data_IF_611830538026
#
_entry.id   IF_611830538026
#
_cell.length_a   1.000
_cell.length_b   1.000
_cell.length_c   1.000
_cell.angle_alpha   90.00
_cell.angle_beta   90.00
_cell.angle_gamma   90.00
#
_symmetry.space_group_name_H-M   'P 1'
#
loop_
_entity.id
_entity.type
_entity.pdbx_description
1 polymer ?
#
# COMPACT_ATOMS: atom_id res chain seq x y z
N UNK A 1 -28.69 33.24 -38.54
CA UNK A 1 -28.09 31.87 -38.86
C UNK A 1 -27.23 31.32 -38.53
N UNK A 2 -26.17 31.92 -38.82
CA UNK A 2 -24.42 32.28 -38.04
C UNK A 2 -24.65 31.95 -36.77
N UNK A 3 -25.26 32.94 -36.08
CA UNK A 3 -25.39 32.97 -34.73
C UNK A 3 -26.12 32.18 -34.05
N UNK A 4 -27.30 31.64 -34.33
CA UNK A 4 -27.99 30.37 -33.90
C UNK A 4 -27.22 29.21 -33.66
N UNK A 5 -26.19 29.09 -35.27
CA UNK A 5 -25.53 27.85 -35.36
C UNK A 5 -24.11 27.73 -34.16
N UNK A 6 -23.91 28.61 -34.10
CA UNK A 6 -22.73 29.02 -33.06
C UNK A 6 -23.29 29.15 -31.36
N UNK A 7 -24.40 29.47 -30.85
CA UNK A 7 -25.02 29.12 -29.73
C UNK A 7 -25.52 27.98 -29.58
N UNK A 8 -25.94 26.86 -30.66
CA UNK A 8 -26.37 25.55 -30.65
C UNK A 8 -25.12 24.89 -30.23
N UNK A 9 -23.66 25.16 -30.82
CA UNK A 9 -22.70 24.08 -30.77
C UNK A 9 -22.10 24.73 -29.45
N UNK A 10 -22.00 25.95 -28.97
CA UNK A 10 -21.57 26.58 -27.78
C UNK A 10 -22.12 25.75 -26.88
N UNK A 11 -23.73 25.31 -26.36
CA UNK A 11 -24.69 24.51 -25.99
C UNK A 11 -23.91 23.17 -26.17
N UNK A 12 -24.34 22.46 -27.25
CA UNK A 12 -23.32 21.17 -26.91
C UNK A 12 -21.73 20.88 -26.02
N UNK A 13 -21.53 21.64 -26.40
CA UNK A 13 -19.65 21.92 -26.20
C UNK A 13 -19.80 22.02 -24.83
N UNK A 14 -20.18 22.64 -24.24
CA UNK A 14 -20.31 22.96 -22.36
C UNK A 14 -20.97 22.03 -22.05
N UNK A 15 -22.12 21.03 -22.84
CA UNK A 15 -22.63 20.11 -21.54
C UNK A 15 -21.90 18.87 -22.41
N UNK A 16 -21.22 18.72 -23.43
CA UNK A 16 -19.89 17.90 -22.96
C UNK A 16 -19.11 17.67 -22.06
N UNK A 17 -18.15 19.10 -22.15
CA UNK A 17 -17.06 18.86 -21.11
C UNK A 17 -17.92 19.06 -19.53
N UNK A 18 -19.00 19.51 -19.33
CA UNK A 18 -19.59 19.31 -17.80
C UNK A 18 -20.12 17.80 -17.83
N UNK A 19 -20.21 16.80 -19.07
CA UNK A 19 -20.48 15.65 -18.92
C UNK A 19 -19.17 14.67 -18.36
N UNK A 20 -18.37 14.96 -19.39
CA UNK A 20 -16.73 14.36 -19.09
C UNK A 20 -16.04 14.82 -17.70
N UNK A 21 -16.25 16.39 -17.10
CA UNK A 21 -15.77 16.53 -16.14
C UNK A 21 -16.01 15.98 -15.01
N UNK A 22 -17.88 15.64 -14.81
CA UNK A 22 -18.52 14.99 -14.08
C UNK A 22 -18.90 13.42 -14.08
N UNK A 23 -18.23 12.76 -15.10
CA UNK A 23 -17.66 11.30 -15.22
C UNK A 23 -16.39 11.18 -14.31
N UNK A 24 -15.06 11.73 -14.23
CA UNK A 24 -14.01 11.77 -13.94
C UNK A 24 -14.23 12.09 -12.66
N UNK A 25 -14.61 12.93 -11.95
CA UNK A 25 -15.38 13.44 -10.75
C UNK A 25 -15.75 12.34 -9.95
N UNK A 26 -16.57 11.48 -10.89
CA UNK A 26 -17.67 10.70 -9.73
C UNK A 26 -16.83 9.68 -10.15
N UNK A 27 -16.05 8.98 -10.96
CA UNK A 27 -15.25 7.81 -11.00
C UNK A 27 -14.02 8.29 -9.81
N UNK A 28 -13.42 9.31 -9.34
CA UNK A 28 -13.10 9.66 -8.01
C UNK A 28 -13.82 9.60 -6.97
N UNK A 29 -14.78 10.12 -6.77
CA UNK A 29 -15.59 10.07 -5.95
C UNK A 29 -15.74 8.46 -5.38
N UNK A 30 -16.74 7.52 -6.23
CA UNK A 30 -17.33 6.16 -6.60
C UNK A 30 -15.50 5.38 -5.64
N UNK A 31 -14.15 5.77 -6.06
CA UNK A 31 -13.11 5.18 -5.17
C UNK A 31 -12.79 5.70 -3.45
N UNK A 32 -13.96 7.16 -3.33
CA UNK A 32 -13.39 7.68 -2.01
C UNK A 32 -14.85 7.01 -1.15
N UNK A 33 -15.85 6.23 -1.69
CA UNK A 33 -16.68 5.82 -0.94
C UNK A 33 -15.97 4.82 0.14
N UNK A 34 -16.44 5.02 1.69
CA UNK A 34 -16.44 3.52 2.63
C UNK A 34 -16.32 2.34 2.21
N UNK A 35 -15.52 1.55 2.10
CA UNK A 35 -15.58 0.27 2.18
C UNK A 35 -16.80 -0.46 2.62
N UNK A 36 -17.10 -1.62 2.26
CA UNK A 36 -17.96 -2.58 2.75
C UNK A 36 -18.44 -2.66 4.98
N UNK A 37 -17.67 -2.26 4.98
CA UNK A 37 -16.97 -2.18 6.28
C UNK A 37 -17.49 -0.63 7.11
N UNK A 38 -17.55 0.60 6.49
CA UNK A 38 -18.02 1.70 6.70
C UNK A 38 -16.40 2.33 7.08
N UNK A 39 -15.11 2.21 6.81
CA UNK A 39 -14.44 2.60 7.32
C UNK A 39 -13.80 3.11 5.89
N UNK A 40 -12.61 4.16 6.12
CA UNK A 40 -11.52 5.00 5.54
C UNK A 40 -10.12 3.99 5.18
N UNK A 41 -9.29 4.25 4.46
CA UNK A 41 -8.02 3.34 4.63
C UNK A 41 -7.41 4.13 5.96
N UNK A 42 -7.22 5.17 5.88
CA UNK A 42 -6.88 6.18 6.50
C UNK A 42 -7.29 5.49 8.20
N UNK A 43 -8.49 5.52 7.95
CA UNK A 43 -9.01 5.23 9.70
C UNK A 43 -8.51 3.75 9.91
N UNK A 44 -8.58 2.74 8.99
CA UNK A 44 -7.92 1.39 9.45
C UNK A 44 -6.28 1.77 9.39
N UNK A 45 -5.49 2.50 8.97
CA UNK A 45 -3.78 2.31 8.99
C UNK A 45 -4.21 3.26 10.10
N UNK A 46 -4.42 3.80 10.72
CA UNK A 46 -4.52 4.53 12.32
C UNK A 46 -5.20 3.67 13.51
N UNK A 47 -5.58 2.68 12.72
CA UNK A 47 -6.11 1.51 13.74
C UNK A 47 -4.95 0.56 13.98
N UNK A 48 -4.56 0.13 13.01
CA UNK A 48 -3.33 -0.77 12.88
C UNK A 48 -2.27 0.09 13.52
N UNK A 49 -1.42 0.92 13.37
CA UNK A 49 -0.70 1.95 14.14
C UNK A 49 -0.53 2.15 15.49
N UNK A 50 -2.37 2.22 16.00
CA UNK A 50 -2.51 2.49 17.40
C UNK A 50 -2.50 1.48 17.92
N UNK A 51 -3.46 0.13 17.49
CA UNK A 51 -2.98 -1.13 18.25
C UNK A 51 -1.82 -2.17 17.99
N UNK A 52 -0.71 -1.32 17.29
CA UNK A 52 0.56 -2.15 17.12
C UNK A 52 1.97 -1.35 17.99
N UNK A 53 1.58 0.10 18.30
CA UNK A 53 2.15 0.72 18.78
C UNK A 53 3.08 0.47 19.93
N UNK A 54 2.69 -0.64 20.69
CA UNK A 54 3.64 -1.37 22.05
C UNK A 54 4.18 -2.88 21.42
N UNK A 55 4.25 -3.16 20.14
CA UNK A 55 4.44 -4.19 19.36
C UNK A 55 6.19 -3.80 19.37
N UNK A 56 6.27 -2.30 19.17
CA UNK A 56 7.43 -1.48 18.73
C UNK A 56 8.65 -1.53 19.10
N UNK A 57 9.41 -2.07 19.00
CA UNK A 57 11.39 -1.96 19.93
C UNK A 57 11.57 -1.04 18.97
N UNK A 58 12.95 -0.50 19.89
CA UNK A 58 13.80 0.83 19.36
C UNK A 58 14.70 0.39 18.07
N UNK A 59 14.83 -0.71 18.14
CA UNK A 59 15.58 -1.15 16.35
C UNK A 59 14.70 -1.40 15.37
N UNK A 60 13.48 -1.56 15.64
CA UNK A 60 12.32 -1.67 14.40
C UNK A 60 11.93 0.30 14.03
N UNK A 61 11.95 0.78 14.76
CA UNK A 61 11.64 1.62 14.95
C UNK A 61 12.64 2.71 14.06
N UNK A 62 14.04 2.81 14.53
CA UNK A 62 15.48 3.09 13.98
C UNK A 62 15.35 2.63 12.71
N UNK A 63 15.06 1.42 12.34
CA UNK A 63 15.32 0.59 10.67
C UNK A 63 14.30 1.54 10.14
N UNK A 64 12.71 1.54 10.36
CA UNK A 64 12.17 2.07 9.70
C UNK A 64 11.84 3.64 9.62
N UNK A 65 13.17 4.28 10.41
CA UNK A 65 13.07 5.57 10.18
C UNK A 65 14.57 5.89 9.07
N UNK A 66 15.22 5.15 9.11
CA UNK A 66 16.78 4.65 7.98
C UNK A 66 15.94 4.55 6.67
N UNK A 67 15.15 3.40 6.88
CA UNK A 67 14.33 2.85 5.53
C UNK A 67 13.75 3.96 4.71
N UNK A 68 12.96 5.16 5.79
CA UNK A 68 11.73 5.85 4.92
C UNK A 68 12.96 7.53 5.18
N UNK A 69 14.17 7.54 5.20
CA UNK A 69 14.93 8.51 5.00
C UNK A 69 15.10 8.75 3.49
N UNK A 70 14.87 8.02 2.60
CA UNK A 70 15.13 8.34 1.06
C UNK A 70 13.93 9.73 0.49
N UNK A 71 12.85 9.40 1.63
CA UNK A 71 11.80 10.13 1.26
C UNK A 71 11.75 11.40 1.72
N UNK A 72 11.66 12.60 0.45
CA UNK A 72 11.57 14.01 0.89
C UNK A 72 10.61 14.18 2.47
N UNK A 73 11.85 15.25 3.04
CA UNK A 73 10.87 15.46 4.49
C UNK A 73 9.36 15.72 4.37
N UNK A 74 8.62 16.31 3.29
CA UNK A 74 7.14 16.88 3.55
C UNK A 74 6.59 15.66 3.30
N UNK A 75 6.84 14.53 2.75
CA UNK A 75 6.60 13.11 2.36
C UNK A 75 6.84 12.17 3.73
N UNK A 76 7.55 12.57 4.52
CA UNK A 76 8.24 11.39 4.92
C UNK A 76 6.71 10.74 6.45
N UNK A 77 6.60 11.63 7.26
CA UNK A 77 5.59 11.28 7.91
C UNK A 77 4.34 11.10 7.22
N UNK A 78 3.75 10.92 6.32
CA UNK A 78 2.81 10.49 5.92
C UNK A 78 3.37 8.99 5.10
N UNK A 79 4.48 8.70 4.26
CA UNK A 79 4.96 7.69 4.36
C UNK A 79 4.93 6.65 5.70
N UNK A 80 6.39 6.78 6.56
CA UNK A 80 5.88 6.59 7.66
C UNK A 80 4.82 5.81 8.52
N UNK A 81 3.87 6.92 8.07
CA UNK A 81 2.56 6.60 8.76
C UNK A 81 1.95 5.52 7.98
N UNK A 82 2.12 5.20 6.98
CA UNK A 82 1.30 4.23 6.08
C UNK A 82 1.83 3.38 5.91
N UNK A 83 3.22 3.37 6.04
CA UNK A 83 4.05 1.62 6.11
C UNK A 83 3.76 1.09 7.46
N UNK A 84 3.63 2.25 8.66
CA UNK A 84 3.96 1.62 10.19
C UNK A 84 2.74 0.76 10.44
N UNK A 85 1.26 1.69 9.40
CA UNK A 85 -0.29 1.08 9.28
C UNK A 85 -0.12 0.01 9.10
N UNK A 86 0.90 -0.55 7.85
CA UNK A 86 0.64 -1.74 7.03
C UNK A 86 1.63 -3.02 7.92
N UNK A 87 2.54 -2.48 8.44
CA UNK A 87 3.58 -3.32 9.52
C UNK A 87 2.51 -4.00 10.54
N UNK A 88 1.89 -2.79 10.94
CA UNK A 88 0.60 -3.26 12.12
C UNK A 88 -0.32 -3.99 11.72
N UNK A 89 -0.62 -4.14 10.40
CA UNK A 89 -1.83 -5.05 9.82
C UNK A 89 -0.82 -6.25 9.63
N UNK A 90 -0.05 -6.58 9.14
CA UNK A 90 0.58 -8.16 9.14
C UNK A 90 1.23 -8.52 10.70
N UNK A 91 1.77 -7.67 11.60
CA UNK A 91 1.93 -8.10 12.92
C UNK A 91 0.73 -8.64 13.77
N UNK A 92 -0.25 -8.16 13.97
CA UNK A 92 -1.65 -8.28 13.73
C UNK A 92 -2.41 -9.70 13.58
N UNK A 93 -2.09 -10.17 12.13
CA UNK A 93 -2.46 -10.84 11.55
C UNK A 93 -1.50 -12.32 12.09
N UNK A 94 -0.36 -12.32 11.80
CA UNK A 94 0.75 -12.59 12.49
C UNK A 94 0.56 -13.78 13.82
N UNK A 95 -0.33 -12.72 14.58
CA UNK A 95 -0.25 -12.76 15.96
C UNK A 95 0.96 -12.49 16.95
N UNK A 96 1.88 -11.75 15.79
CA UNK A 96 3.01 -11.47 16.42
C UNK A 96 2.87 -11.21 17.47
N UNK A 97 3.86 -11.17 18.90
CA UNK A 97 4.24 -10.60 20.03
C UNK A 97 5.01 -9.07 19.89
N UNK A 98 6.09 -9.38 18.96
CA UNK A 98 6.82 -7.97 18.55
C UNK A 98 6.58 -8.11 17.27
N UNK A 99 7.36 -6.14 17.03
CA UNK A 99 7.18 -6.61 15.34
C UNK A 99 8.54 -6.53 15.33
N UNK A 100 9.36 -7.71 14.31
CA UNK A 100 10.67 -8.02 13.81
C UNK A 100 10.87 -7.86 12.69
N UNK A 101 12.49 -7.74 12.62
CA UNK A 101 12.90 -6.72 11.18
C UNK A 101 11.91 -7.77 9.82
N UNK A 102 12.11 -9.33 9.70
CA UNK A 102 10.80 -9.89 8.62
C UNK A 102 9.19 -9.18 8.50
N UNK A 103 8.71 -9.14 9.77
CA UNK A 103 7.43 -8.26 9.51
C UNK A 103 7.44 -6.90 8.71
N UNK A 104 8.73 -6.01 9.17
CA UNK A 104 9.06 -5.02 9.03
C UNK A 104 9.17 -4.94 7.14
N UNK A 105 10.14 -5.77 6.94
CA UNK A 105 10.27 -5.33 5.44
C UNK A 105 9.41 -5.61 4.94
N UNK A 106 8.15 -6.86 5.25
CA UNK A 106 7.99 -7.14 4.01
C UNK A 106 6.39 -6.27 4.57
N UNK A 107 6.08 -5.71 5.64
CA UNK A 107 5.08 -4.76 5.49
C UNK A 107 5.97 -3.37 4.69
N UNK A 108 6.73 -3.33 4.66
CA UNK A 108 7.61 -2.19 3.91
C UNK A 108 6.81 -2.15 2.58
N UNK A 109 7.62 -3.60 2.38
CA UNK A 109 7.08 -4.15 0.55
C UNK A 109 5.76 -3.76 -0.25
N UNK A 110 5.01 -4.37 1.17
CA UNK A 110 3.45 -4.63 0.54
C UNK A 110 2.45 -2.93 0.93
N UNK A 111 3.45 -2.10 1.43
CA UNK A 111 2.93 -0.79 1.80
C UNK A 111 3.35 0.08 0.33
N UNK A 112 4.48 0.05 -0.16
CA UNK A 112 5.05 0.82 -1.21
C UNK A 112 5.07 0.66 -2.43
N UNK A 113 4.89 0.87 -3.83
CA UNK A 113 4.76 0.93 -5.13
C UNK A 113 5.62 0.31 -5.58
N UNK A 114 5.43 -0.78 -6.55
CA UNK A 114 7.22 -1.07 -7.18
C UNK A 114 7.99 0.23 -7.71
N UNK A 115 7.91 0.81 -8.21
CA UNK A 115 8.37 1.93 -8.16
C UNK A 115 9.69 2.52 -7.25
N UNK A 116 9.37 2.26 -5.75
CA UNK A 116 9.89 2.81 -5.06
C UNK A 116 10.58 1.78 -4.52
N UNK A 117 10.78 0.20 -4.45
CA UNK A 117 11.32 -0.78 -4.27
C UNK A 117 12.40 -0.78 -4.55
N UNK A 118 13.11 -0.13 -5.73
CA UNK A 118 14.22 0.24 -5.92
C UNK A 118 15.23 0.61 -4.76
N UNK A 119 14.75 2.05 -4.00
CA UNK A 119 15.18 2.79 -2.83
C UNK A 119 15.19 1.83 -1.42
N UNK A 120 14.34 0.47 -1.19
CA UNK A 120 14.26 0.15 -0.57
C UNK A 120 15.67 -1.16 -0.76
N UNK A 121 15.35 -2.03 -1.36
CA UNK A 121 16.85 -2.95 -2.00
C UNK A 121 18.08 -1.98 -1.50
N UNK A 122 18.23 -0.86 -2.03
CA UNK A 122 19.34 -0.03 -2.11
C UNK A 122 20.07 -0.03 -0.48
N UNK A 123 18.57 0.48 0.46
CA UNK A 123 18.51 0.55 1.78
C UNK A 123 19.33 -0.95 2.28
N UNK A 124 18.37 -2.05 2.17
CA UNK A 124 18.54 -3.27 2.32
C UNK A 124 19.79 -3.79 2.35
N UNK A 125 20.39 -3.48 1.00
CA UNK A 125 22.16 -3.99 0.79
C UNK A 125 22.96 -3.09 1.56
N UNK A 126 22.13 -1.76 1.86
CA UNK A 126 23.60 -1.15 2.15
C UNK A 126 23.61 -1.54 3.72
N UNK A 127 22.51 -2.01 4.21
CA UNK A 127 22.44 -2.67 5.91
C UNK A 127 22.78 -3.94 5.75
N UNK A 128 23.60 -4.74 4.65
CA UNK A 128 23.61 -6.25 4.73
C UNK A 128 22.73 -6.94 4.90
N UNK A 129 21.34 -6.87 4.72
CA UNK A 129 19.92 -7.91 5.18
C UNK A 129 19.94 -8.39 3.23
N UNK A 130 20.01 -9.54 3.80
CA UNK A 130 19.31 -10.48 2.55
C UNK A 130 17.98 -10.17 2.34
N UNK A 131 17.79 -9.66 0.80
CA UNK A 131 16.28 -9.93 -0.11
C UNK A 131 16.38 -10.80 -0.68
N UNK A 132 16.60 -12.23 -0.61
CA UNK A 132 16.16 -13.59 -1.21
C UNK A 132 15.40 -14.00 -0.38
N UNK A 133 14.66 -13.55 0.47
CA UNK A 133 13.38 -14.63 1.02
C UNK A 133 12.45 -13.62 0.99
N UNK A 134 12.60 -12.15 0.15
CA UNK A 134 11.61 -11.17 0.13
C UNK A 134 10.97 -11.09 -1.24
N UNK A 135 12.09 -11.65 -2.28
CA UNK A 135 11.95 -11.42 -3.92
C UNK A 135 10.61 -11.81 -4.90
N UNK A 136 9.73 -12.82 -3.85
CA UNK A 136 8.34 -13.18 -3.90
C UNK A 136 7.57 -12.00 -3.61
N UNK A 137 7.41 -11.07 -2.78
CA UNK A 137 6.80 -10.04 -2.13
C UNK A 137 6.96 -8.83 -3.53
N UNK A 138 8.27 -8.56 -4.19
CA UNK A 138 8.57 -7.59 -5.12
C UNK A 138 7.84 -7.82 -6.59
N UNK A 139 7.99 -9.17 -6.63
CA UNK A 139 7.12 -10.02 -7.38
C UNK A 139 5.26 -9.68 -7.83
N UNK A 140 5.32 -9.81 -6.91
CA UNK A 140 3.89 -9.69 -6.46
C UNK A 140 3.38 -8.10 -6.61
N UNK A 141 4.16 -6.92 -6.26
CA UNK A 141 3.60 -6.00 -6.79
C UNK A 141 3.72 -4.94 -8.11
N UNK A 142 3.38 -6.05 -9.60
CA UNK A 142 3.64 -6.34 -10.42
C UNK A 142 2.05 -5.29 -10.55
N UNK A 143 2.01 -4.06 -10.93
CA UNK A 143 0.80 -3.43 -11.35
C UNK A 143 -0.07 -3.05 -10.39
N UNK A 144 -0.35 -1.48 -10.17
CA UNK A 144 -1.62 -0.62 -9.67
C UNK A 144 -2.27 -1.62 -8.33
N UNK A 145 -2.08 -0.44 -6.98
CA UNK A 145 -2.61 -0.87 -6.19
C UNK A 145 -4.14 -0.75 -6.24
N UNK A 146 -4.91 -1.91 -6.50
CA UNK A 146 -6.28 -1.81 -6.82
C UNK A 146 -6.55 -3.43 -6.61
N UNK A 147 -7.33 -3.84 -5.45
CA UNK A 147 -8.08 -4.50 -5.47
C UNK A 147 -8.37 -5.98 -4.80
N UNK A 148 -7.06 -6.86 -4.73
CA UNK A 148 -6.62 -7.90 -4.81
C UNK A 148 -5.55 -8.72 -3.78
N UNK A 149 -4.68 -7.47 -3.66
CA UNK A 149 -3.37 -8.42 -2.88
C UNK A 149 -3.70 -9.22 -2.14
N UNK A 150 -4.60 -8.98 -0.63
CA UNK A 150 -4.75 -9.46 0.32
C UNK A 150 -5.20 -11.26 0.27
N UNK A 151 -6.03 -11.50 -1.35
CA UNK A 151 -6.50 -13.02 -1.75
C UNK A 151 -5.05 -13.61 -1.67
N UNK A 152 -4.30 -13.07 -3.13
CA UNK A 152 -3.11 -13.52 -3.44
C UNK A 152 -2.17 -13.67 -1.99
N UNK A 153 -2.07 -12.57 -1.51
CA UNK A 153 -1.17 -13.78 0.17
C UNK A 153 -1.55 -14.41 0.52
N UNK A 154 -2.65 -14.45 1.16
CA UNK A 154 -3.40 -15.70 1.61
C UNK A 154 -3.40 -17.05 0.94
N UNK A 155 -3.70 -16.72 -0.66
CA UNK A 155 -3.48 -17.94 -0.86
C UNK A 155 -1.88 -18.97 -1.65
N UNK A 156 -0.55 -17.92 -1.32
CA UNK A 156 0.20 -18.27 -1.49
C UNK A 156 1.06 -18.39 0.02
N UNK A 157 0.58 -17.61 1.43
CA UNK A 157 1.03 -18.25 2.46
C UNK A 157 0.69 -19.60 3.00
N UNK A 158 -0.80 -20.35 2.33
CA UNK A 158 -1.74 -21.53 2.46
C UNK A 158 -0.73 -22.30 1.80
N UNK A 159 -0.51 -21.81 0.42
CA UNK A 159 0.44 -22.34 -0.36
C UNK A 159 1.80 -23.18 0.35
N UNK A 160 2.38 -22.32 1.11
CA UNK A 160 3.83 -22.47 1.70
C UNK A 160 3.85 -23.04 3.19
N UNK A 161 2.43 -22.98 3.54
CA UNK A 161 2.27 -24.00 4.72
C UNK A 161 2.12 -25.65 4.87
N UNK A 162 1.92 -25.47 3.23
CA UNK A 162 1.06 -27.08 2.53
C UNK A 162 2.06 -27.51 1.91
N UNK A 163 3.46 -26.88 1.06
CA UNK A 163 4.67 -27.04 0.83
C UNK A 163 5.53 -28.02 1.85
N UNK A 164 5.94 -27.13 3.23
CA UNK A 164 6.30 -27.58 4.17
C UNK A 164 5.92 -28.36 4.78
N UNK A 165 4.68 -29.03 4.82
CA UNK A 165 4.27 -29.89 5.47
C UNK A 165 4.31 -31.31 4.40
N UNK A 166 4.50 -31.38 2.92
CA UNK A 166 4.58 -32.22 2.21
C UNK A 166 6.44 -32.78 2.03
N UNK A 167 7.12 -31.93 2.36
CA UNK A 167 8.62 -32.13 2.35
C UNK A 167 9.15 -32.55 3.43
N UNK A 168 8.55 -33.02 4.58
CA UNK A 168 9.06 -33.80 5.87
C UNK A 168 8.18 -34.92 5.85
N UNK A 169 7.49 -35.41 4.83
CA UNK A 169 7.22 -36.82 5.27
C UNK A 169 7.79 -38.11 3.71
#
# INVERSE_FOLDING_TARGET
MIDDILIIFWGFLMISLMGIGGYFMFRKFLKQLPKEDGHSNMEWEEYYVNNTSHLWQETEKSLLEELVSPVPELFRDVARHKIAGKIGEIALKKENRHITQDTLIEGYILATPKRDHKFLRKKLKEKEIDVEPYEHLFELSRSNYADNWKSRYKKMSSEKVNSLKNTGK
#
